data_IF_480197899282
#
_entry.id   IF_480197899282
#
_cell.length_a   1.000
_cell.length_b   1.000
_cell.length_c   1.000
_cell.angle_alpha   90.00
_cell.angle_beta   90.00
_cell.angle_gamma   90.00
#
_symmetry.space_group_name_H-M   'P 1'
#
loop_
_entity.id
_entity.type
_entity.pdbx_description
1 polymer ?
#
# COMPACT_ATOMS: atom_id res chain seq x y z
N UNK A 1 -21.68 -17.30 -14.89
CA UNK A 1 -21.54 -16.56 -16.24
C UNK A 1 -20.51 -17.13 -17.20
N UNK A 2 -20.76 -17.87 -18.21
CA UNK A 2 -19.73 -18.35 -19.09
C UNK A 2 -18.40 -17.80 -19.18
N UNK A 3 -17.60 -19.04 -19.50
CA UNK A 3 -16.58 -18.76 -20.08
C UNK A 3 -16.62 -17.37 -21.17
N UNK A 4 -16.14 -16.11 -21.18
CA UNK A 4 -16.12 -15.75 -21.63
C UNK A 4 -14.62 -15.68 -22.15
N UNK A 5 -14.52 -15.75 -23.83
CA UNK A 5 -13.10 -16.13 -24.63
C UNK A 5 -11.98 -14.66 -24.40
N UNK A 6 -11.48 -14.85 -23.62
CA UNK A 6 -10.62 -13.55 -23.78
C UNK A 6 -10.39 -12.76 -24.87
N UNK A 7 -9.73 -14.11 -26.32
CA UNK A 7 -9.51 -13.24 -27.42
C UNK A 7 -10.48 -12.63 -28.22
N UNK A 8 -11.76 -12.59 -27.74
CA UNK A 8 -13.04 -11.96 -28.23
C UNK A 8 -13.18 -11.00 -27.57
N UNK A 9 -13.01 -10.89 -26.10
CA UNK A 9 -12.69 -9.70 -25.46
C UNK A 9 -12.23 -8.52 -25.95
N UNK A 10 -10.65 -8.90 -26.02
CA UNK A 10 -9.50 -8.19 -26.08
C UNK A 10 -10.01 -7.57 -28.42
N UNK A 11 -10.16 -8.13 -28.84
CA UNK A 11 -10.75 -8.15 -30.62
C UNK A 11 -12.10 -6.88 -30.18
N UNK A 12 -12.97 -7.15 -29.80
CA UNK A 12 -14.43 -6.16 -29.38
C UNK A 12 -13.80 -4.72 -28.48
N UNK A 13 -13.30 -5.00 -27.98
CA UNK A 13 -12.68 -4.16 -26.77
C UNK A 13 -11.37 -3.32 -27.22
N UNK A 14 -11.04 -3.70 -28.85
CA UNK A 14 -9.86 -3.43 -28.96
C UNK A 14 -8.76 -2.91 -27.75
N UNK A 15 -8.36 -3.93 -27.11
CA UNK A 15 -7.87 -3.95 -25.61
C UNK A 15 -6.73 -5.35 -25.21
N UNK A 16 -6.21 -4.87 -24.23
CA UNK A 16 -5.45 -6.53 -23.44
C UNK A 16 -5.70 -6.62 -22.03
N UNK A 17 -6.12 -7.62 -21.77
CA UNK A 17 -5.80 -8.11 -20.50
C UNK A 17 -4.24 -7.75 -19.67
N UNK A 18 -4.89 -7.27 -18.51
CA UNK A 18 -3.16 -7.09 -17.75
C UNK A 18 -3.57 -7.57 -16.40
N UNK A 19 -2.78 -7.39 -15.43
CA UNK A 19 -3.22 -7.38 -13.98
C UNK A 19 -3.96 -6.05 -13.17
N UNK A 20 -4.20 -6.42 -12.08
CA UNK A 20 -5.25 -5.47 -11.81
C UNK A 20 -4.49 -4.57 -11.15
N UNK A 21 -3.46 -5.22 -10.24
CA UNK A 21 -2.20 -4.38 -9.60
C UNK A 21 -1.97 -3.44 -10.62
N UNK A 22 -1.29 -4.02 -12.01
CA UNK A 22 -0.81 -2.97 -12.49
C UNK A 22 -1.75 -1.97 -13.40
N UNK A 23 -2.91 -2.50 -13.98
CA UNK A 23 -4.08 -1.64 -13.89
C UNK A 23 -4.67 -0.56 -13.18
N UNK A 24 -4.30 -0.44 -11.93
CA UNK A 24 -4.87 0.67 -10.81
C UNK A 24 -3.56 1.83 -10.85
N UNK A 25 -2.50 1.42 -11.72
CA UNK A 25 -1.35 2.54 -11.90
C UNK A 25 -2.06 2.90 -13.20
N UNK A 26 -2.07 2.67 -14.06
CA UNK A 26 -2.66 3.24 -15.64
C UNK A 26 -4.13 4.25 -16.04
N UNK A 27 -5.05 3.43 -14.62
CA UNK A 27 -6.42 3.75 -15.08
C UNK A 27 -6.40 5.23 -14.33
N UNK A 28 -7.39 5.86 -15.03
CA UNK A 28 -7.82 7.19 -14.65
C UNK A 28 -8.39 7.23 -13.10
N UNK A 29 -7.89 7.98 -12.72
CA UNK A 29 -7.89 8.68 -11.21
C UNK A 29 -9.47 8.39 -10.93
N UNK A 30 -10.62 8.89 -11.40
CA UNK A 30 -12.30 8.36 -11.74
C UNK A 30 -12.28 7.13 -11.56
N UNK A 31 -11.81 6.43 -12.60
CA UNK A 31 -12.59 5.00 -12.37
C UNK A 31 -11.52 3.80 -11.46
N UNK A 32 -10.50 4.47 -11.31
CA UNK A 32 -9.61 3.61 -9.99
C UNK A 32 -10.66 3.16 -8.73
N UNK A 33 -11.02 4.06 -7.90
CA UNK A 33 -12.03 3.72 -7.05
C UNK A 33 -13.36 2.31 -7.13
N UNK A 34 -13.56 2.69 -8.59
CA UNK A 34 -13.99 1.71 -9.25
C UNK A 34 -13.74 0.39 -9.36
N UNK A 35 -12.79 0.48 -9.67
CA UNK A 35 -11.96 -0.84 -10.14
C UNK A 35 -11.16 -1.70 -8.67
N UNK A 36 -10.99 -0.96 -7.65
CA UNK A 36 -10.75 -0.65 -6.35
C UNK A 36 -12.34 -1.82 -5.71
N UNK A 37 -13.13 -0.91 -5.39
CA UNK A 37 -14.42 -1.37 -4.97
C UNK A 37 -14.80 -3.08 -5.53
N UNK A 38 -14.84 -2.95 -7.16
CA UNK A 38 -14.83 -4.51 -7.38
C UNK A 38 -14.22 -5.52 -7.39
N UNK A 39 -12.78 -5.38 -7.47
CA UNK A 39 -12.04 -6.38 -6.94
C UNK A 39 -11.99 -6.89 -5.41
N UNK A 40 -12.16 -5.46 -4.79
CA UNK A 40 -12.25 -6.25 -2.68
C UNK A 40 -13.27 -6.72 -2.52
N UNK A 41 -14.60 -6.62 -3.39
CA UNK A 41 -15.90 -6.84 -3.08
C UNK A 41 -16.23 -8.46 -3.59
N UNK A 42 -15.56 -8.93 -5.03
CA UNK A 42 -15.31 -9.73 -5.37
C UNK A 42 -14.75 -10.28 -4.77
N UNK A 43 -13.33 -10.53 -4.65
CA UNK A 43 -12.89 -11.00 -3.30
C UNK A 43 -12.89 -11.62 -2.00
N UNK A 44 -13.82 -10.85 -1.58
CA UNK A 44 -14.45 -11.05 -0.35
C UNK A 44 -15.46 -11.79 -0.30
N UNK A 45 -16.79 -11.60 -1.73
CA UNK A 45 -17.34 -12.79 -1.78
C UNK A 45 -17.10 -14.14 -2.20
N UNK A 46 -15.60 -14.23 -2.60
CA UNK A 46 -15.42 -15.55 -2.92
C UNK A 46 -14.53 -16.23 -1.89
N UNK A 47 -13.84 -15.32 -0.79
CA UNK A 47 -13.31 -15.83 0.46
C UNK A 47 -14.91 -16.06 1.67
N UNK A 48 -15.54 -15.54 1.35
CA UNK A 48 -16.59 -15.83 2.62
C UNK A 48 -18.14 -16.53 2.09
N UNK A 49 -18.01 -17.76 1.01
CA UNK A 49 -18.60 -18.39 0.90
C UNK A 49 -19.50 -19.34 2.26
N UNK A 50 -18.63 -19.30 3.20
CA UNK A 50 -19.38 -20.28 4.27
C UNK A 50 -18.91 -19.29 5.64
N UNK A 51 -20.35 -19.62 6.72
CA UNK A 51 -20.05 -18.83 7.78
C UNK A 51 -19.16 -19.55 8.99
N UNK A 52 -18.40 -18.19 9.19
CA UNK A 52 -16.73 -18.47 10.08
C UNK A 52 -17.45 -19.61 11.50
N UNK A 53 -19.30 -18.89 12.51
CA UNK A 53 -19.73 -19.77 13.26
C UNK A 53 -20.08 -20.56 12.77
N UNK A 54 -20.54 -21.14 12.12
CA UNK A 54 -21.12 -22.03 11.77
C UNK A 54 -21.19 -23.51 10.37
N UNK A 55 -20.18 -23.07 9.79
CA UNK A 55 -19.85 -24.00 8.64
C UNK A 55 -20.86 -24.00 7.68
N UNK A 56 -21.89 -23.71 7.43
CA UNK A 56 -23.04 -23.28 6.30
C UNK A 56 -22.63 -22.37 5.86
N UNK A 57 -23.17 -22.18 4.03
CA UNK A 57 -23.39 -21.24 3.55
C UNK A 57 -23.55 -19.96 3.39
N UNK A 58 -23.04 -18.91 3.20
CA UNK A 58 -23.78 -18.12 3.23
C UNK A 58 -24.55 -17.03 2.04
N UNK A 59 -25.44 -15.82 2.17
CA UNK A 59 -26.03 -15.69 1.05
C UNK A 59 -25.95 -14.66 0.75
N UNK A 60 -25.75 -13.99 -0.40
CA UNK A 60 -25.55 -12.50 -0.68
C UNK A 60 -26.67 -12.26 -1.01
N UNK A 61 -26.90 -10.37 -0.45
CA UNK A 61 -27.75 -9.57 -1.02
C UNK A 61 -27.53 -9.47 -2.57
N UNK A 62 -29.01 -8.76 -3.28
CA UNK A 62 -29.03 -8.44 -4.61
C UNK A 62 -27.93 -7.22 -4.66
N UNK A 63 -28.05 -6.84 -3.84
CA UNK A 63 -27.01 -5.39 -4.31
C UNK A 63 -25.56 -5.69 -3.78
N UNK A 64 -25.19 -7.15 -3.14
CA UNK A 64 -23.30 -7.18 -2.36
C UNK A 64 -23.56 -6.85 -1.72
N UNK A 65 -23.56 -5.95 -0.93
CA UNK A 65 -23.17 -5.64 0.10
C UNK A 65 -22.65 -5.82 1.47
N UNK A 66 -23.65 -7.02 1.53
CA UNK A 66 -23.74 -8.09 2.38
C UNK A 66 -23.61 -9.70 2.63
N UNK A 67 -23.48 -10.44 3.27
CA UNK A 67 -23.86 -12.21 3.14
C UNK A 67 -24.33 -12.48 4.60
N UNK A 68 -25.70 -13.02 4.33
CA UNK A 68 -26.32 -13.51 5.57
C UNK A 68 -26.28 -14.87 6.09
N UNK A 69 -25.97 -15.56 7.30
CA UNK A 69 -25.70 -17.25 7.35
C UNK A 69 -27.28 -17.38 8.38
N UNK A 70 -28.03 -17.78 7.34
CA UNK A 70 -29.88 -18.01 7.61
C UNK A 70 -29.79 -18.91 9.35
N UNK A 71 -28.76 -19.76 9.43
CA UNK A 71 -28.55 -20.75 10.42
C UNK A 71 -28.09 -20.43 11.35
N UNK A 72 -27.42 -19.27 11.89
CA UNK A 72 -26.93 -18.33 12.94
C UNK A 72 -27.36 -17.16 12.82
N UNK A 73 -28.50 -16.37 11.97
CA UNK A 73 -28.80 -15.35 11.98
C UNK A 73 -27.80 -13.95 11.90
N UNK A 74 -26.05 -14.73 11.47
CA UNK A 74 -25.08 -13.54 11.15
C UNK A 74 -25.10 -12.88 10.68
N UNK A 75 -24.93 -11.97 9.95
CA UNK A 75 -23.99 -10.93 8.78
C UNK A 75 -22.77 -10.36 8.73
N UNK A 76 -22.67 -11.03 7.35
CA UNK A 76 -21.24 -10.43 7.00
C UNK A 76 -21.18 -9.10 6.32
N UNK A 77 -20.46 -8.12 6.76
CA UNK A 77 -19.99 -6.95 5.68
C UNK A 77 -18.64 -6.86 5.19
N UNK A 78 -18.49 -6.20 3.96
CA UNK A 78 -16.78 -6.41 3.62
C UNK A 78 -16.22 -5.50 4.36
N UNK A 79 -14.82 -5.89 4.71
CA UNK A 79 -14.13 -5.43 5.76
C UNK A 79 -12.68 -4.96 5.06
N UNK A 80 -12.21 -4.13 5.83
CA UNK A 80 -10.91 -3.53 5.54
C UNK A 80 -9.92 -3.56 6.39
N UNK A 81 -8.94 -4.14 6.04
CA UNK A 81 -7.78 -4.17 7.29
C UNK A 81 -7.05 -2.49 7.44
N UNK A 82 -7.05 -1.92 8.59
CA UNK A 82 -6.58 -0.52 8.60
C UNK A 82 -4.82 -0.62 8.23
N UNK A 83 -3.84 -0.18 7.84
CA UNK A 83 -2.54 -0.13 7.68
C UNK A 83 -2.03 1.40 7.87
N UNK A 84 -1.21 1.46 8.55
CA UNK A 84 -0.10 2.77 8.19
C UNK A 84 0.33 2.61 7.63
N UNK A 85 1.31 3.67 6.67
CA UNK A 85 1.84 4.05 6.12
C UNK A 85 3.00 5.50 6.29
N UNK A 86 4.16 5.20 6.51
CA UNK A 86 4.61 6.42 7.61
C UNK A 86 5.55 6.51 6.54
N UNK A 87 6.33 8.27 6.37
CA UNK A 87 7.30 8.53 5.67
C UNK A 87 8.26 8.78 7.08
N UNK A 88 9.08 8.72 7.27
CA UNK A 88 9.92 8.95 8.46
C UNK A 88 11.03 10.06 8.25
N UNK A 89 11.20 11.66 8.78
CA UNK A 89 12.37 12.75 8.48
C UNK A 89 12.90 12.27 10.11
N UNK A 90 14.12 13.07 9.97
CA UNK A 90 15.18 13.65 10.59
C UNK A 90 14.84 15.29 11.02
N UNK A 91 14.26 15.58 9.42
CA UNK A 91 13.97 17.29 9.59
C UNK A 91 14.86 17.49 8.18
N UNK A 92 15.83 16.48 7.76
CA UNK A 92 17.10 16.96 6.33
C UNK A 92 16.58 16.28 5.56
N UNK A 93 16.25 14.56 5.71
CA UNK A 93 16.49 13.49 5.05
C UNK A 93 14.76 12.69 5.35
N UNK A 94 14.54 11.92 4.77
CA UNK A 94 13.85 10.88 4.77
C UNK A 94 14.25 9.74 4.56
N UNK A 95 13.40 8.67 5.42
CA UNK A 95 14.17 7.19 5.26
C UNK A 95 13.04 6.58 4.51
N UNK A 96 13.41 6.03 3.64
CA UNK A 96 12.96 4.70 2.84
C UNK A 96 12.99 3.69 2.72
N UNK A 97 12.60 2.29 2.73
CA UNK A 97 13.07 1.08 2.48
C UNK A 97 12.30 0.18 1.29
N UNK A 98 12.79 -0.97 1.39
CA UNK A 98 12.39 -2.13 0.55
C UNK A 98 12.16 -3.44 1.06
N UNK A 99 11.24 -4.33 0.54
CA UNK A 99 11.24 -5.47 1.10
C UNK A 99 11.85 -6.44 -0.09
N UNK A 100 12.09 -7.26 0.24
CA UNK A 100 12.70 -8.39 -0.30
C UNK A 100 11.56 -9.08 -1.93
N UNK A 101 10.13 -8.66 -1.82
CA UNK A 101 9.41 -9.08 -2.85
C UNK A 101 9.23 -7.57 -3.91
N UNK A 102 9.50 -6.72 -3.75
CA UNK A 102 9.49 -5.50 -4.47
C UNK A 102 10.59 -5.83 -5.85
N UNK A 103 9.89 -5.01 -6.75
CA UNK A 103 10.87 -4.67 -7.64
C UNK A 103 12.27 -3.95 -7.61
N UNK A 104 13.26 -4.30 -7.96
CA UNK A 104 14.55 -3.84 -7.31
C UNK A 104 14.77 -2.58 -8.09
N UNK A 105 15.46 -1.80 -6.43
CA UNK A 105 15.89 -0.62 -6.87
C UNK A 105 14.77 0.08 -6.34
N UNK A 106 13.08 -0.39 -6.23
CA UNK A 106 12.21 0.55 -5.80
C UNK A 106 12.22 0.57 -4.23
N UNK A 107 11.77 2.04 -3.51
CA UNK A 107 12.23 2.35 -2.21
C UNK A 107 10.58 3.17 -1.77
N UNK A 108 10.08 2.55 -1.04
CA UNK A 108 9.19 3.21 -0.07
C UNK A 108 8.93 3.02 1.00
N UNK A 109 7.90 4.41 1.50
CA UNK A 109 7.87 4.89 3.26
C UNK A 109 6.78 3.41 3.62
N UNK A 110 7.50 2.93 5.14
CA UNK A 110 7.34 1.58 6.08
C UNK A 110 6.27 2.04 5.62
N UNK A 111 5.40 0.75 5.99
CA UNK A 111 3.92 0.46 6.52
C UNK A 111 3.57 -0.92 7.47
N UNK A 112 2.87 -0.84 7.82
CA UNK A 112 2.45 -2.37 8.43
C UNK A 112 0.77 -2.13 9.08
N UNK A 113 0.37 -3.35 10.02
CA UNK A 113 -0.82 -3.29 10.10
C UNK A 113 -1.12 -2.79 11.28
N UNK A 114 -2.11 -2.10 11.66
CA UNK A 114 -2.78 -1.94 12.91
C UNK A 114 -3.18 -2.96 13.68
N UNK A 115 -2.74 -2.99 14.90
CA UNK A 115 -3.11 -4.26 15.60
C UNK A 115 -4.55 -4.29 16.48
N UNK A 116 -5.47 -4.69 17.31
CA UNK A 116 -6.83 -4.53 17.93
C UNK A 116 -6.10 -3.91 19.32
N UNK A 117 -6.83 -3.01 19.46
CA UNK A 117 -6.81 -1.85 20.21
C UNK A 117 -5.78 -0.87 20.64
N UNK A 118 -4.66 -0.91 19.33
CA UNK A 118 -4.03 0.34 19.10
C UNK A 118 -4.71 1.42 18.45
N UNK A 119 -4.26 2.58 18.39
CA UNK A 119 -5.15 3.80 17.83
C UNK A 119 -4.15 3.98 16.46
N UNK A 120 -3.85 4.52 15.66
CA UNK A 120 -3.25 5.43 14.35
C UNK A 120 -1.84 5.42 14.78
N UNK A 121 -1.73 6.45 15.86
CA UNK A 121 -0.23 6.56 16.29
C UNK A 121 0.35 5.89 17.20
N UNK A 122 0.21 4.76 17.62
CA UNK A 122 0.59 3.66 18.60
C UNK A 122 1.15 3.20 17.19
N UNK A 123 0.27 2.61 16.35
CA UNK A 123 0.69 1.57 15.11
C UNK A 123 1.34 2.08 14.72
N UNK A 124 1.90 3.39 14.12
CA UNK A 124 3.36 3.89 13.63
C UNK A 124 4.01 4.08 14.76
N UNK A 125 4.39 4.25 15.64
CA UNK A 125 5.49 4.26 16.53
C UNK A 125 5.68 2.69 16.11
N UNK A 126 5.25 1.81 16.49
CA UNK A 126 5.07 0.16 16.78
C UNK A 126 6.41 0.30 15.64
N UNK A 127 5.29 0.43 14.51
CA UNK A 127 6.26 -0.19 13.16
C UNK A 127 7.41 0.66 12.66
N UNK A 128 7.42 1.74 13.12
CA UNK A 128 9.24 2.57 13.04
C UNK A 128 9.47 1.80 14.22
N UNK A 129 9.54 1.46 15.06
CA UNK A 129 10.69 1.02 16.23
C UNK A 129 10.75 -0.30 16.02
N UNK A 130 9.87 -1.44 15.52
CA UNK A 130 10.28 -2.25 15.09
C UNK A 130 10.79 -2.73 13.57
N UNK A 131 10.57 -1.75 12.39
CA UNK A 131 11.27 -2.23 10.80
C UNK A 131 12.78 -1.52 11.02
N UNK A 132 12.97 -0.05 11.46
CA UNK A 132 13.51 0.49 11.62
C UNK A 132 14.42 0.97 12.82
N UNK A 133 13.86 0.84 13.93
CA UNK A 133 14.87 1.04 15.27
C UNK A 133 14.27 2.49 15.73
N UNK A 134 13.60 3.27 15.28
CA UNK A 134 13.76 4.78 15.59
C UNK A 134 12.48 5.31 16.66
N UNK A 135 13.16 6.03 17.67
CA UNK A 135 11.87 6.12 18.18
C UNK A 135 10.90 7.31 17.50
N UNK A 136 9.72 7.60 17.42
CA UNK A 136 9.18 8.82 16.73
C UNK A 136 9.02 9.86 17.90
N UNK A 137 9.20 11.22 17.30
CA UNK A 137 8.98 12.13 18.86
C UNK A 137 7.67 13.04 18.26
N UNK A 138 7.39 13.15 16.83
CA UNK A 138 5.73 14.11 16.36
C UNK A 138 5.60 13.30 15.29
N UNK A 139 4.16 13.18 14.45
CA UNK A 139 3.15 12.85 13.90
C UNK A 139 2.51 13.33 13.20
N UNK A 140 2.30 13.29 12.03
CA UNK A 140 1.06 13.97 11.18
C UNK A 140 0.54 13.56 10.47
N UNK A 141 -0.94 13.12 10.61
CA UNK A 141 -1.89 12.74 9.50
C UNK A 141 -1.76 13.46 8.13
N UNK A 142 -1.59 12.87 7.27
CA UNK A 142 -1.72 13.74 5.77
C UNK A 142 -2.83 13.03 4.66
N UNK A 143 -2.86 11.60 4.43
CA UNK A 143 -4.34 11.24 3.50
C UNK A 143 -4.82 10.01 3.63
N UNK A 144 -5.13 9.46 3.19
CA UNK A 144 -6.10 7.91 3.44
C UNK A 144 -6.27 7.39 1.91
N UNK A 145 -5.68 6.63 1.48
CA UNK A 145 -5.97 5.61 0.37
C UNK A 145 -6.50 4.19 0.53
N UNK A 146 -7.38 3.74 -0.35
CA UNK A 146 -8.23 2.26 -0.14
C UNK A 146 -7.04 1.35 -1.32
N UNK A 147 -6.76 0.56 -0.78
CA UNK A 147 -5.61 -0.09 -1.16
C UNK A 147 -6.57 -2.00 -1.49
N UNK A 148 -6.91 -2.61 -2.83
CA UNK A 148 -7.59 -3.02 -2.71
C UNK A 148 -7.04 -4.45 -3.12
N UNK A 149 -5.50 -4.78 -2.67
CA UNK A 149 -5.27 -5.82 -2.94
C UNK A 149 -4.20 -6.54 -1.53
N UNK A 150 -4.75 -8.01 -2.01
CA UNK A 150 -4.08 -9.14 -0.88
C UNK A 150 -5.28 -9.24 0.08
N UNK A 151 -5.68 -8.47 1.02
CA UNK A 151 -6.82 -8.18 2.12
C UNK A 151 -7.65 -7.37 1.91
N UNK A 152 -7.39 -6.28 1.12
CA UNK A 152 -7.99 -4.76 1.07
C UNK A 152 -8.08 -3.98 2.33
N UNK A 153 -7.26 -3.31 1.94
CA UNK A 153 -6.80 -2.30 3.44
C UNK A 153 -7.17 -1.08 3.22
N UNK A 154 -7.13 -0.37 4.26
CA UNK A 154 -7.55 1.40 3.90
C UNK A 154 -5.97 1.83 4.73
N UNK A 155 -5.19 1.97 3.26
CA UNK A 155 -3.78 3.06 3.83
C UNK A 155 -4.17 4.46 4.48
N UNK A 156 -3.57 4.93 5.77
CA UNK A 156 -3.58 5.46 6.52
C UNK A 156 -1.80 6.12 6.85
N UNK A 157 -1.89 7.33 6.27
CA UNK A 157 -0.77 7.97 5.44
C UNK A 157 -0.38 8.99 6.41
N UNK A 158 0.88 8.99 6.77
CA UNK A 158 1.42 9.62 7.83
C UNK A 158 3.13 10.12 7.90
N UNK A 159 2.95 11.17 7.91
CA UNK A 159 4.64 12.00 8.45
C UNK A 159 4.86 11.80 9.28
N UNK A 160 6.20 11.09 10.37
CA UNK A 160 6.62 10.71 11.28
C UNK A 160 8.29 11.79 11.10
N UNK A 161 8.54 12.67 12.52
CA UNK A 161 9.49 13.28 12.69
C UNK A 161 10.21 12.32 14.29
N UNK A 162 11.67 12.41 13.85
CA UNK A 162 13.04 11.54 14.54
C UNK A 162 13.26 12.51 14.82
N UNK A 163 14.49 12.57 16.06
CA UNK A 163 15.37 13.60 16.36
C UNK A 163 16.53 12.84 15.74
N UNK A 164 17.51 13.96 15.12
CA UNK A 164 18.67 13.76 14.18
C UNK A 164 19.72 12.98 14.46
N UNK A 165 20.06 13.47 16.13
CA UNK A 165 20.89 12.82 16.73
C UNK A 165 20.89 11.32 17.19
N UNK A 166 19.02 10.62 16.64
CA UNK A 166 18.64 9.45 17.35
C UNK A 166 18.43 8.81 15.70
N UNK A 167 19.18 9.10 14.71
CA UNK A 167 18.73 8.90 13.14
C UNK A 167 19.86 7.29 13.07
N UNK A 168 20.32 6.84 14.10
CA UNK A 168 20.61 5.58 13.53
C UNK A 168 19.89 4.45 12.83
N UNK A 169 19.67 3.74 11.76
CA UNK A 169 19.16 2.98 11.44
C UNK A 169 19.31 1.17 11.96
N UNK A 170 18.37 0.71 13.30
CA UNK A 170 18.59 -0.56 13.42
C UNK A 170 17.58 -1.48 12.32
N UNK A 171 17.61 -2.11 11.68
CA UNK A 171 16.78 -2.82 10.35
C UNK A 171 16.55 -3.72 11.15
N UNK A 172 15.08 -4.49 10.86
CA UNK A 172 14.91 -5.56 11.13
C UNK A 172 15.13 -6.66 9.80
N UNK A 173 16.20 -7.37 9.47
CA UNK A 173 16.47 -7.93 8.29
C UNK A 173 15.69 -9.27 8.02
N UNK A 174 14.54 -9.28 8.99
CA UNK A 174 13.52 -10.56 8.83
C UNK A 174 12.51 -10.01 7.62
N UNK A 175 11.91 -8.62 7.41
CA UNK A 175 11.06 -7.76 6.93
C UNK A 175 11.84 -7.13 5.60
N UNK A 176 12.84 -6.60 5.89
CA UNK A 176 13.43 -5.25 4.95
C UNK A 176 14.63 -6.15 3.98
N UNK A 177 14.91 -5.64 3.10
CA UNK A 177 15.92 -5.70 2.67
C UNK A 177 17.17 -4.33 2.88
N UNK A 178 16.69 -3.65 2.57
CA UNK A 178 17.35 -2.14 2.49
C UNK A 178 16.56 -1.22 3.52
N UNK A 179 16.68 -0.48 4.37
CA UNK A 179 16.73 0.76 4.53
C UNK A 179 17.43 1.63 4.76
N UNK A 180 17.35 3.20 4.46
CA UNK A 180 18.37 4.03 4.25
C UNK A 180 17.54 5.64 4.29
N UNK A 181 18.55 6.60 4.84
CA UNK A 181 18.32 7.64 4.70
C UNK A 181 18.20 8.44 2.77
N UNK A 182 17.46 9.17 2.78
CA UNK A 182 17.66 9.68 1.30
C UNK A 182 17.41 11.45 1.36
N UNK A 183 18.44 11.48 0.87
CA UNK A 183 18.87 13.37 0.86
C UNK A 183 17.71 13.71 -0.26
N UNK A 184 17.62 15.05 0.05
CA UNK A 184 16.76 16.04 -1.04
C UNK A 184 17.05 15.71 -2.54
N UNK A 185 18.38 15.78 -2.73
CA UNK A 185 18.69 15.83 -4.68
C UNK A 185 18.52 13.80 -4.43
N UNK A 186 18.73 13.10 -4.24
CA UNK A 186 18.14 11.45 -4.09
C UNK A 186 16.93 11.54 -4.19
N UNK A 187 16.11 12.18 -3.79
CA UNK A 187 14.50 12.44 -3.59
C UNK A 187 14.11 12.76 -5.05
N UNK A 188 14.31 14.26 -5.68
CA UNK A 188 14.71 14.55 -7.03
C UNK A 188 14.65 13.84 -7.84
N UNK A 189 16.09 13.05 -8.26
CA UNK A 189 16.33 12.33 -8.69
C UNK A 189 15.60 11.14 -9.23
N UNK A 190 15.26 10.13 -8.01
CA UNK A 190 14.79 9.23 -7.92
C UNK A 190 12.92 9.05 -8.52
N UNK A 191 12.42 10.32 -8.29
CA UNK A 191 11.23 10.72 -8.55
C UNK A 191 10.94 11.20 -10.04
N UNK A 192 12.36 10.98 -10.68
CA UNK A 192 12.08 11.76 -12.09
C UNK A 192 12.79 9.92 -12.91
N UNK A 193 13.00 8.97 -11.96
CA UNK A 193 13.24 7.62 -12.58
C UNK A 193 12.10 7.04 -12.93
N UNK A 194 11.80 5.76 -14.24
CA UNK A 194 10.97 4.81 -14.56
C UNK A 194 11.65 3.69 -14.21
N UNK A 195 10.28 2.88 -13.94
CA UNK A 195 10.81 0.88 -13.35
C UNK A 195 11.44 0.53 -13.65
N UNK A 196 11.94 0.91 -15.07
CA UNK A 196 12.55 0.05 -16.35
C UNK A 196 14.12 0.51 -16.33
N UNK A 197 14.26 1.95 -16.28
CA UNK A 197 15.59 2.54 -16.53
C UNK A 197 16.79 2.89 -15.22
N UNK A 198 16.50 1.56 -14.08
CA UNK A 198 17.09 1.42 -13.00
C UNK A 198 18.28 0.86 -12.46
N UNK A 199 18.24 0.34 -14.05
CA UNK A 199 19.70 -1.43 -13.84
C UNK A 199 20.90 -0.56 -14.02
N UNK A 200 22.46 -0.43 -13.28
CA UNK A 200 23.34 -0.26 -13.76
C UNK A 200 24.66 -1.01 -14.72
N UNK A 201 25.24 -0.56 -15.35
CA UNK A 201 26.31 -1.30 -15.85
C UNK A 201 27.12 -2.42 -14.90
N UNK A 202 27.16 -2.03 -13.76
CA UNK A 202 27.98 -2.87 -12.68
C UNK A 202 26.70 -3.89 -12.42
N UNK A 203 25.61 -4.43 -12.59
CA UNK A 203 24.51 -4.47 -12.30
C UNK A 203 23.39 -4.13 -10.95
N UNK A 204 23.71 -2.88 -10.25
CA UNK A 204 23.27 -2.69 -9.11
C UNK A 204 21.72 -1.58 -9.85
N UNK A 205 20.62 -1.39 -9.21
CA UNK A 205 19.99 -0.56 -9.08
C UNK A 205 19.59 0.74 -8.57
N UNK A 206 19.40 1.77 -9.53
CA UNK A 206 19.02 3.09 -8.91
C UNK A 206 18.04 3.07 -8.51
N UNK A 207 17.60 3.93 -7.10
CA UNK A 207 16.71 3.93 -6.62
C UNK A 207 15.53 4.41 -7.02
N UNK A 208 14.39 4.25 -7.36
CA UNK A 208 13.29 4.66 -7.68
C UNK A 208 12.07 4.52 -7.27
N UNK A 209 10.83 5.30 -7.04
CA UNK A 209 9.83 5.55 -5.85
C UNK A 209 8.07 5.02 -6.71
N UNK A 210 7.59 4.67 -5.77
CA UNK A 210 6.23 4.34 -6.32
C UNK A 210 5.31 5.37 -7.38
N UNK A 211 4.60 4.94 -8.17
CA UNK A 211 3.97 5.58 -9.09
C UNK A 211 2.63 6.88 -8.27
N UNK A 212 2.51 7.99 -8.77
CA UNK A 212 1.67 9.06 -8.76
C UNK A 212 0.77 8.63 -8.18
N UNK A 213 -0.22 7.56 -8.59
CA UNK A 213 -1.47 6.91 -8.07
C UNK A 213 -0.72 6.50 -6.21
N UNK A 214 -0.12 5.65 -6.76
CA UNK A 214 0.32 5.38 -4.74
C UNK A 214 0.64 6.35 -3.70
N UNK A 215 -0.23 5.95 -2.68
CA UNK A 215 -0.48 7.33 -1.34
C UNK A 215 1.06 7.34 -0.98
N UNK A 216 2.21 6.61 -1.03
CA UNK A 216 3.85 6.32 -0.41
C UNK A 216 4.21 7.51 -1.79
N UNK A 217 4.05 7.62 -2.92
CA UNK A 217 4.24 8.91 -3.64
C UNK A 217 3.94 9.98 -2.98
N UNK A 218 2.94 10.72 -2.90
CA UNK A 218 2.17 11.54 -2.97
C UNK A 218 2.87 12.16 -1.13
N UNK A 219 3.22 10.68 -0.05
CA UNK A 219 4.21 11.47 1.08
C UNK A 219 5.59 12.12 0.62
N UNK A 220 6.34 11.12 0.01
CA UNK A 220 7.50 11.43 -0.58
C UNK A 220 7.38 13.11 -1.05
N UNK A 221 6.44 13.51 -2.39
CA UNK A 221 6.05 14.73 -2.57
C UNK A 221 5.74 15.38 -2.09
N UNK A 222 4.89 15.49 -0.61
CA UNK A 222 4.48 16.63 0.59
C UNK A 222 5.92 16.69 0.67
N UNK A 223 6.82 15.85 1.13
CA UNK A 223 7.47 16.08 2.28
C UNK A 223 8.98 16.91 1.58
N UNK A 224 9.53 16.83 -0.13
CA UNK A 224 9.55 17.34 -0.77
C UNK A 224 9.53 18.99 -0.90
N UNK A 225 7.83 19.25 -1.16
CA UNK A 225 7.50 20.38 -1.10
C UNK A 225 7.86 21.43 0.33
N UNK A 226 7.86 20.36 1.48
CA UNK A 226 8.38 21.18 3.15
C UNK A 226 9.37 21.24 2.87
N UNK A 227 10.44 20.88 2.65
CA UNK A 227 11.88 20.84 2.41
C UNK A 227 12.40 22.16 1.06
N UNK A 228 11.56 22.54 0.87
CA UNK A 228 11.50 23.44 -0.15
C UNK A 228 10.47 24.99 -0.18
N UNK A 229 9.78 24.84 1.03
CA UNK A 229 9.28 26.26 1.44
C UNK A 229 10.10 26.85 2.22
#
# INVERSE_FOLDING_TARGET
IGALDKSVIESELQGSFTDLRKALFVVDGKDSPLLASAQSLLRWHDSHQYCSKTGQPTEKNPAGSKRVCHASGVTYYPQMSPVVITLVSDGSRCLLARQPSFPPGMFTALSGFCDMGENVEEAVRREVAEEVGLEVESLRYSASQHWPFLSSSLMIACHALVGAQRAEISMDTLELEEARWFGLEEIVEGLKREPSSSKQDDGSFLPWFPPKQAIAHQLIREWLQQQTA
#
